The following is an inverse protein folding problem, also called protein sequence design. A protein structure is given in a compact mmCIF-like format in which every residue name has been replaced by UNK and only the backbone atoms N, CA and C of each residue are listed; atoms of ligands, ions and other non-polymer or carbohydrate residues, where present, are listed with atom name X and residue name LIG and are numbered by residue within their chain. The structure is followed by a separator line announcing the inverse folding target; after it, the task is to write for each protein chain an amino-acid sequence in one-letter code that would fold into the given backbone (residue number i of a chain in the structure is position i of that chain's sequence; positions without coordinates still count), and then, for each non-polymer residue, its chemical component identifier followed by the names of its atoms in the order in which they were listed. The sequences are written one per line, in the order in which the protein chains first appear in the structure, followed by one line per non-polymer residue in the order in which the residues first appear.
data_IF_293137772255
#
_entry.id   IF_293137772255
#
_cell.length_a   1.000
_cell.length_b   1.000
_cell.length_c   1.000
_cell.angle_alpha   90.00
_cell.angle_beta   90.00
_cell.angle_gamma   90.00
#
_symmetry.space_group_name_H-M   'P 1'
#
loop_
_entity.id
_entity.type
_entity.pdbx_description
1 polymer ?
#
# COMPACT_ATOMS: atom_id res chain seq x y z
N UNK A 1 14.09 -1.30 -41.76
CA UNK A 1 13.50 -1.42 -40.87
C UNK A 1 12.27 -0.22 -40.74
N UNK A 2 11.12 -0.60 -40.95
CA UNK A 2 10.12 0.26 -41.45
C UNK A 2 9.52 1.05 -39.83
N UNK A 3 9.35 2.56 -40.03
CA UNK A 3 9.04 3.24 -38.79
C UNK A 3 8.03 3.11 -38.02
N UNK A 4 7.03 2.47 -38.98
CA UNK A 4 5.70 2.09 -37.88
C UNK A 4 5.99 0.56 -37.21
N UNK A 5 7.20 0.16 -37.42
CA UNK A 5 7.56 -1.13 -36.56
C UNK A 5 8.93 -0.39 -35.40
N UNK A 6 9.07 0.43 -35.40
CA UNK A 6 10.10 1.15 -34.25
C UNK A 6 9.42 1.71 -33.50
N UNK A 7 8.12 2.42 -34.03
CA UNK A 7 6.68 3.21 -33.02
C UNK A 7 6.35 2.27 -31.97
N UNK A 8 5.80 0.80 -33.02
CA UNK A 8 5.04 0.18 -32.08
C UNK A 8 6.05 -0.58 -30.77
N UNK A 9 7.36 -0.69 -31.47
CA UNK A 9 8.39 -1.60 -30.66
C UNK A 9 8.54 -0.28 -29.39
N UNK A 10 8.60 1.20 -29.47
CA UNK A 10 8.46 1.80 -28.44
C UNK A 10 7.43 2.36 -27.39
N UNK A 11 6.35 2.45 -28.00
CA UNK A 11 5.16 2.11 -27.52
C UNK A 11 4.88 1.11 -26.25
N UNK A 12 5.08 -0.54 -27.08
CA UNK A 12 5.33 -1.76 -26.29
C UNK A 12 6.29 -1.64 -25.51
N UNK A 13 7.50 -1.23 -25.27
CA UNK A 13 8.59 -1.19 -24.33
C UNK A 13 7.76 -0.09 -23.44
N UNK A 14 7.35 1.31 -23.36
CA UNK A 14 6.57 2.15 -22.60
C UNK A 14 5.60 1.40 -21.44
N UNK A 15 4.67 0.60 -22.43
CA UNK A 15 3.52 -0.05 -21.87
C UNK A 15 3.92 -1.10 -20.91
N UNK A 16 4.99 -1.93 -20.61
CA UNK A 16 5.83 -2.49 -20.39
C UNK A 16 6.71 -1.92 -18.98
N UNK A 17 7.22 -1.37 -18.82
CA UNK A 17 8.00 -0.04 -17.87
C UNK A 17 6.74 0.29 -17.13
N UNK A 18 5.86 0.79 -17.34
CA UNK A 18 4.41 1.52 -16.94
C UNK A 18 3.98 -0.16 -16.04
N UNK A 19 3.41 -1.28 -16.49
CA UNK A 19 3.19 -2.35 -15.94
C UNK A 19 3.70 -2.31 -15.15
N UNK A 20 5.05 -2.69 -15.00
CA UNK A 20 6.11 -3.23 -14.13
C UNK A 20 6.17 -2.51 -12.88
N UNK A 21 5.83 -0.97 -13.29
CA UNK A 21 6.04 0.06 -12.16
C UNK A 21 4.64 -0.06 -10.66
N UNK A 22 3.90 -0.16 -11.71
CA UNK A 22 2.34 -0.27 -11.03
C UNK A 22 2.21 -1.78 -10.56
N UNK A 23 3.09 -2.90 -11.10
CA UNK A 23 3.55 -3.98 -9.79
C UNK A 23 4.17 -3.77 -8.82
N UNK A 24 4.89 -3.28 -9.12
CA UNK A 24 5.86 -2.68 -7.95
C UNK A 24 5.29 -2.20 -6.51
N UNK A 25 4.17 -0.95 -6.85
CA UNK A 25 3.59 -0.30 -6.23
C UNK A 25 2.05 -1.01 -5.43
N UNK A 26 2.07 -1.96 -6.31
CA UNK A 26 1.00 -2.80 -5.35
C UNK A 26 1.64 -3.64 -4.47
N UNK A 27 2.87 -4.31 -4.85
CA UNK A 27 3.57 -5.29 -3.88
C UNK A 27 4.14 -4.33 -2.53
N UNK A 28 4.29 -3.08 -3.12
CA UNK A 28 4.05 -2.30 -1.64
C UNK A 28 3.19 -2.19 -0.89
N UNK A 29 2.21 -1.78 -1.51
CA UNK A 29 0.68 -1.90 -0.75
C UNK A 29 0.97 -3.18 0.28
N UNK A 30 0.75 -4.65 -0.60
CA UNK A 30 0.41 -5.57 -0.29
C UNK A 30 1.30 -5.59 0.95
N UNK A 31 2.74 -5.71 1.45
CA UNK A 31 3.54 -5.44 2.47
C UNK A 31 3.00 -4.26 3.17
N UNK A 32 2.77 -3.47 2.86
CA UNK A 32 2.12 -2.66 3.90
C UNK A 32 0.74 -3.10 4.67
N UNK A 33 -0.27 -3.87 3.94
CA UNK A 33 -1.32 -4.49 4.29
C UNK A 33 -1.06 -5.49 5.86
N UNK A 34 0.17 -6.53 5.07
CA UNK A 34 0.93 -7.31 6.20
C UNK A 34 1.51 -6.97 7.54
N UNK A 35 1.82 -5.37 7.34
CA UNK A 35 2.69 -5.18 8.48
C UNK A 35 1.23 -4.43 9.23
N UNK A 36 0.18 -3.64 8.53
CA UNK A 36 -0.78 -3.10 9.37
C UNK A 36 -1.60 -4.41 10.28
N UNK A 37 -1.41 -5.69 9.53
CA UNK A 37 -1.72 -6.80 10.48
C UNK A 37 -1.36 -7.14 11.26
N UNK A 38 0.01 -7.78 11.49
CA UNK A 38 1.13 -7.44 12.66
C UNK A 38 0.30 -6.21 13.90
N UNK A 39 0.71 -5.63 13.58
CA UNK A 39 0.35 -4.27 14.31
C UNK A 39 -1.37 -4.55 15.09
N UNK A 40 -2.28 -5.42 13.93
CA UNK A 40 -3.54 -5.38 14.47
C UNK A 40 -3.77 -6.62 15.73
N UNK A 41 -2.70 -7.34 15.22
CA UNK A 41 -2.70 -8.41 16.27
C UNK A 41 -1.84 -8.67 17.56
N UNK A 42 -0.94 -7.59 17.62
CA UNK A 42 -0.35 -7.11 18.33
C UNK A 42 -1.32 -6.25 19.92
N UNK A 43 -2.13 -5.51 19.09
CA UNK A 43 -3.07 -4.75 19.94
C UNK A 43 -4.34 -6.12 20.11
N UNK A 44 -4.39 -6.84 19.76
CA UNK A 44 -5.55 -7.67 19.65
C UNK A 44 -5.13 -8.84 20.93
N UNK A 45 -3.63 -8.73 21.49
CA UNK A 45 -2.91 -9.33 22.45
C UNK A 45 -2.92 -8.62 23.53
N UNK A 46 -2.86 -7.40 23.71
CA UNK A 46 -2.81 -6.37 24.25
C UNK A 46 -4.11 -6.24 25.04
N UNK A 47 -5.42 -6.35 24.20
CA UNK A 47 -6.70 -6.23 24.46
C UNK A 47 -7.05 -7.28 25.25
N UNK A 48 -6.62 -8.88 24.54
CA UNK A 48 -6.69 -9.60 25.43
C UNK A 48 -6.60 -9.78 26.87
N UNK A 49 -5.17 -9.67 26.78
CA UNK A 49 -4.61 -9.31 28.63
C UNK A 49 -5.13 -8.49 28.99
N UNK A 50 -5.18 -7.20 28.58
CA UNK A 50 -6.05 -6.60 29.35
C UNK A 50 -7.54 -6.64 29.93
N UNK A 51 -8.14 -7.65 29.24
CA UNK A 51 -9.15 -8.01 29.34
C UNK A 51 -9.69 -8.44 30.89
N UNK A 52 -8.11 -9.20 31.10
CA UNK A 52 -8.21 -10.56 32.13
C UNK A 52 -8.42 -9.28 33.42
N UNK A 53 -8.21 -9.99 34.72
CA UNK A 53 -8.75 -9.32 36.42
C UNK A 53 -7.09 -8.96 36.80
N UNK A 54 -7.06 -8.19 37.28
CA UNK A 54 -7.79 -7.03 37.35
C UNK A 54 -8.09 -6.28 35.99
N UNK A 55 -8.52 -5.63 35.84
CA UNK A 55 -9.22 -5.07 34.30
C UNK A 55 -8.24 -3.70 34.05
N UNK A 56 -7.61 -3.85 32.79
CA UNK A 56 -6.81 -2.24 32.73
C UNK A 56 -7.57 -1.96 31.49
N UNK A 57 -7.44 -0.50 31.03
CA UNK A 57 -7.82 0.26 29.89
C UNK A 57 -6.43 -0.25 28.57
N UNK A 58 -6.63 -1.07 27.66
CA UNK A 58 -5.59 -1.30 27.11
C UNK A 58 -5.59 0.09 25.89
N UNK A 59 -6.24 0.91 26.17
CA UNK A 59 -6.16 2.50 25.16
C UNK A 59 -4.68 3.31 25.87
N UNK A 60 -4.39 3.09 27.44
CA UNK A 60 -3.32 4.09 27.95
C UNK A 60 -2.03 3.25 28.15
N UNK A 61 -1.81 1.98 27.34
CA UNK A 61 -0.87 1.59 27.06
C UNK A 61 -0.25 1.86 26.03
N UNK A 62 1.19 2.47 26.04
CA UNK A 62 2.09 2.54 25.27
C UNK A 62 1.81 2.34 24.07
N UNK A 63 2.42 0.80 23.97
CA UNK A 63 2.63 -0.07 22.95
C UNK A 63 1.37 0.05 22.09
N UNK A 64 0.14 0.36 22.89
CA UNK A 64 -1.08 0.04 22.15
C UNK A 64 -1.55 1.72 21.30
N UNK A 65 -0.82 2.67 21.66
CA UNK A 65 -0.79 4.31 21.25
C UNK A 65 0.15 4.33 19.97
N UNK A 66 1.40 3.40 20.04
CA UNK A 66 2.34 3.15 19.47
C UNK A 66 1.80 2.95 17.66
N UNK A 67 1.29 1.93 18.12
CA UNK A 67 0.82 0.40 17.20
C UNK A 67 -0.39 1.00 16.23
N UNK A 68 -1.21 1.88 17.19
CA UNK A 68 -2.52 3.15 16.35
C UNK A 68 -1.50 3.90 15.16
N UNK A 69 -0.44 4.39 16.14
CA UNK A 69 0.23 5.84 15.22
C UNK A 69 0.94 4.70 14.23
N UNK A 70 1.34 4.11 14.00
CA UNK A 70 2.14 3.26 13.07
C UNK A 70 0.76 2.85 11.67
N UNK A 71 -0.58 2.09 12.09
CA UNK A 71 -1.14 1.73 11.55
C UNK A 71 -1.55 3.03 10.67
N UNK A 72 -2.37 4.52 11.24
CA UNK A 72 -2.11 5.21 10.60
C UNK A 72 -1.42 5.56 9.46
N UNK A 73 -0.13 5.95 9.52
CA UNK A 73 1.24 6.11 8.96
C UNK A 73 0.82 5.20 7.30
N UNK A 74 0.86 4.34 7.67
CA UNK A 74 0.54 3.00 6.89
C UNK A 74 -0.73 2.83 5.67
N UNK A 75 -2.04 3.47 6.36
CA UNK A 75 -3.06 3.87 5.61
C UNK A 75 -2.73 5.04 4.90
N UNK A 76 -1.86 6.24 5.89
CA UNK A 76 -1.74 7.55 4.96
C UNK A 76 -0.61 7.10 3.46
N UNK A 77 0.45 6.01 3.78
CA UNK A 77 1.25 6.01 2.60
C UNK A 77 0.53 5.10 1.57
N UNK A 78 -0.61 4.14 1.79
CA UNK A 78 -1.38 3.08 1.23
C UNK A 78 -2.02 3.91 -0.08
N UNK A 79 -3.03 5.20 0.63
CA UNK A 79 -3.62 5.72 -0.34
C UNK A 79 -2.95 6.36 -0.66
N UNK A 80 -1.80 7.05 -0.91
CA UNK A 80 -1.16 7.58 -1.47
C UNK A 80 -0.41 7.12 -2.41
N UNK A 81 -0.15 5.93 -2.33
CA UNK A 81 0.61 5.05 -3.60
C UNK A 81 -0.71 4.36 -4.36
N UNK A 82 -1.80 4.05 -3.74
CA UNK A 82 -2.79 3.69 -4.72
C UNK A 82 -3.18 5.34 -5.51
N UNK A 83 -3.48 6.36 -4.90
CA UNK A 83 -3.53 7.24 -5.96
C UNK A 83 -2.34 7.36 -7.08
N UNK A 84 -0.94 7.44 -6.67
CA UNK A 84 -0.12 7.32 -8.02
C UNK A 84 -0.67 5.71 -8.74
N UNK A 85 -1.28 4.79 -8.79
CA UNK A 85 -1.88 3.98 -9.50
C UNK A 85 -2.76 4.44 -10.25
N UNK A 86 -3.99 5.28 -9.62
CA UNK A 86 -4.82 6.01 -10.21
C UNK A 86 -4.13 6.52 -11.53
N UNK A 87 -3.46 7.95 -11.12
CA UNK A 87 -2.76 8.48 -11.51
C UNK A 87 -1.90 7.99 -13.48
N UNK A 88 -1.36 7.10 -13.20
CA UNK A 88 -0.64 6.18 -13.97
C UNK A 88 -1.60 5.68 -15.11
N UNK A 89 -2.56 4.65 -14.73
CA UNK A 89 -3.89 4.26 -15.34
C UNK A 89 -4.23 5.15 -15.65
N UNK A 90 -4.35 6.35 -15.62
CA UNK A 90 -5.25 7.63 -16.11
C UNK A 90 -4.78 8.40 -16.94
N UNK A 91 -3.36 8.60 -17.15
CA UNK A 91 -2.40 8.41 -18.25
C UNK A 91 -1.48 7.80 -18.98
N UNK A 92 -2.06 6.26 -18.83
CA UNK A 92 -2.35 5.20 -19.58
C UNK A 92 -3.61 5.47 -20.76
N UNK A 93 -4.45 5.44 -20.46
CA UNK A 93 -5.71 5.84 -20.97
C UNK A 93 -5.89 7.27 -21.68
N UNK A 94 -5.49 8.42 -21.01
CA UNK A 94 -5.46 9.53 -22.29
C UNK A 94 -4.16 9.51 -23.35
N UNK A 95 -3.07 9.02 -23.23
CA UNK A 95 -2.08 8.81 -24.29
C UNK A 95 -2.82 7.75 -25.06
N UNK A 96 -3.59 7.01 -25.15
CA UNK A 96 -4.44 5.97 -26.05
C UNK A 96 -5.39 6.65 -26.75
N UNK A 97 -5.83 7.53 -26.64
CA UNK A 97 -7.21 8.60 -27.61
C UNK A 97 -6.72 9.62 -28.60
#
# INVERSE_FOLDING_TARGET
MNDELKRAMEESWSAVKESARIGKLRLRVHNLHKDAERRFKEIGGIVYESAKLPWENPLQKPEVQKAIEEIKKIEAETEAIEDEIKKLKHKEASEKK
#
